data_IF_313567219104
#
_entry.id   IF_313567219104
#
_cell.length_a   1.000
_cell.length_b   1.000
_cell.length_c   1.000
_cell.angle_alpha   90.00
_cell.angle_beta   90.00
_cell.angle_gamma   90.00
#
_symmetry.space_group_name_H-M   'P 1'
#
loop_
_entity.id
_entity.type
_entity.pdbx_description
1 polymer ?
#
# COMPACT_ATOMS: atom_id res chain seq x y z
N UNK A 1 19.81 34.63 11.82
CA UNK A 1 18.60 34.09 13.15
C UNK A 1 17.77 33.70 12.18
N UNK A 2 16.92 34.17 11.16
CA UNK A 2 15.39 33.75 10.56
C UNK A 2 15.76 32.46 9.75
N UNK A 3 16.57 31.99 9.04
CA UNK A 3 17.19 31.33 8.48
C UNK A 3 17.03 29.50 8.89
N UNK A 4 18.14 29.95 10.23
CA UNK A 4 18.04 28.29 11.28
C UNK A 4 16.50 27.92 11.70
N UNK A 5 15.61 29.13 11.96
CA UNK A 5 14.31 28.90 12.75
C UNK A 5 13.63 27.73 11.38
N UNK A 6 13.62 28.26 10.23
CA UNK A 6 12.80 27.61 8.77
C UNK A 6 13.75 26.80 9.36
N UNK A 7 14.99 26.10 9.19
CA UNK A 7 15.28 25.03 8.71
C UNK A 7 14.81 24.16 9.52
N UNK A 8 14.97 24.00 10.98
CA UNK A 8 14.39 23.41 12.41
C UNK A 8 12.74 23.07 12.24
N UNK A 9 12.01 24.27 11.83
CA UNK A 9 10.91 24.14 11.62
C UNK A 9 10.30 22.89 10.39
N UNK A 10 11.53 22.99 9.31
CA UNK A 10 11.15 22.00 7.86
C UNK A 10 11.46 20.64 8.10
N UNK A 11 12.71 20.50 8.91
CA UNK A 11 13.46 19.16 9.56
C UNK A 11 12.36 18.72 10.77
N UNK A 12 11.53 19.51 11.48
CA UNK A 12 10.42 18.96 12.75
C UNK A 12 9.42 18.40 11.54
N UNK A 13 8.77 19.08 10.67
CA UNK A 13 7.92 18.90 9.87
C UNK A 13 8.19 17.16 9.14
N UNK A 14 8.91 17.50 8.62
CA UNK A 14 9.77 15.98 8.11
C UNK A 14 9.88 14.54 9.17
N UNK A 15 10.08 15.20 10.07
CA UNK A 15 10.61 14.16 11.34
C UNK A 15 9.14 13.42 11.55
N UNK A 16 8.14 14.57 12.15
CA UNK A 16 6.62 13.77 12.31
C UNK A 16 6.02 13.13 11.12
N UNK A 17 6.05 13.92 9.54
CA UNK A 17 5.55 13.08 8.53
C UNK A 17 5.82 11.45 8.82
N UNK A 18 7.57 11.42 9.41
CA UNK A 18 8.13 9.96 8.74
C UNK A 18 7.44 9.09 10.05
N UNK A 19 7.29 9.50 11.36
CA UNK A 19 6.64 9.32 12.66
C UNK A 19 5.25 8.69 12.28
N UNK A 20 4.72 9.54 11.67
CA UNK A 20 3.09 9.12 11.02
C UNK A 20 3.28 8.33 10.27
N UNK A 21 3.97 8.30 8.78
CA UNK A 21 3.84 7.12 7.72
C UNK A 21 4.38 6.18 8.65
N UNK A 22 5.56 5.83 9.10
CA UNK A 22 6.03 4.07 9.94
C UNK A 22 4.97 4.01 11.05
N UNK A 23 3.76 4.44 11.69
CA UNK A 23 2.56 4.47 12.56
C UNK A 23 1.77 3.78 12.05
N UNK A 24 1.50 5.00 10.54
CA UNK A 24 0.14 3.86 9.88
C UNK A 24 0.49 2.88 9.25
N UNK A 25 1.83 2.37 8.40
CA UNK A 25 2.48 1.01 8.30
C UNK A 25 2.60 0.03 9.20
N UNK A 26 2.62 0.56 10.40
CA UNK A 26 2.85 -0.59 11.56
C UNK A 26 1.50 -0.87 11.84
N UNK A 27 0.56 -0.16 11.55
CA UNK A 27 -1.18 -0.75 12.24
C UNK A 27 -1.34 -1.46 11.36
N UNK A 28 -1.15 -1.06 9.75
CA UNK A 28 -1.42 -1.70 8.58
C UNK A 28 -0.94 -3.14 9.11
N UNK A 29 0.39 -3.44 9.07
CA UNK A 29 0.50 -4.47 9.28
C UNK A 29 0.44 -5.72 10.37
N UNK A 30 0.09 -5.13 11.25
CA UNK A 30 -0.99 -5.55 12.64
C UNK A 30 -1.90 -5.72 12.29
N UNK A 31 -2.78 -4.79 11.66
CA UNK A 31 -4.07 -5.34 10.94
C UNK A 31 -4.22 -6.47 9.61
N UNK A 32 -2.81 -6.99 9.01
CA UNK A 32 -3.38 -7.56 7.89
C UNK A 32 -3.95 -8.96 8.42
N UNK A 33 -4.89 -9.34 7.64
CA UNK A 33 -5.45 -10.48 7.54
C UNK A 33 -4.36 -11.81 7.75
N UNK A 34 -4.72 -12.70 7.88
CA UNK A 34 -3.83 -14.11 8.22
C UNK A 34 -3.25 -14.35 7.20
N UNK A 35 -3.35 -13.81 6.10
CA UNK A 35 -3.32 -14.31 4.67
C UNK A 35 -2.07 -13.38 3.85
N UNK A 36 -1.82 -11.89 5.01
CA UNK A 36 -0.40 -11.20 4.47
C UNK A 36 -0.41 -9.72 4.24
N UNK A 37 -2.26 -9.57 3.73
CA UNK A 37 -2.98 -8.30 2.89
C UNK A 37 -3.12 -7.12 4.07
N UNK A 38 -2.47 -5.91 3.64
CA UNK A 38 -2.48 -4.90 4.48
C UNK A 38 -3.67 -4.58 4.57
N UNK A 39 -4.44 -4.01 5.48
CA UNK A 39 -5.71 -3.33 6.17
C UNK A 39 -5.67 -2.36 7.67
N UNK A 40 -6.25 -1.08 6.53
CA UNK A 40 -5.95 0.11 7.41
C UNK A 40 -7.43 0.71 7.32
N UNK A 41 -7.94 -0.03 8.49
CA UNK A 41 -9.41 0.47 8.98
C UNK A 41 -10.63 -0.01 8.05
N UNK A 42 -10.69 -0.63 7.54
CA UNK A 42 -11.19 -1.64 6.45
C UNK A 42 -11.13 -0.80 4.58
N UNK A 43 -9.79 -0.55 4.94
CA UNK A 43 -9.17 0.05 3.13
C UNK A 43 -7.80 -0.71 3.35
N UNK A 44 -7.76 -1.25 1.60
CA UNK A 44 -6.68 -1.98 1.58
C UNK A 44 -5.84 -1.44 0.28
N UNK A 45 -4.70 -0.66 0.78
CA UNK A 45 -3.42 -0.12 -0.14
C UNK A 45 -3.03 -1.15 -1.15
N UNK A 46 -2.69 -1.47 -2.48
CA UNK A 46 -2.07 -2.55 -3.08
C UNK A 46 -1.84 -1.47 -4.13
N UNK A 47 -0.59 -2.34 -4.65
CA UNK A 47 0.17 -1.97 -5.32
C UNK A 47 -0.16 -2.41 -6.90
N UNK A 48 -0.26 -2.11 -7.85
CA UNK A 48 -0.76 -2.78 -9.13
C UNK A 48 0.45 -3.17 -9.61
N UNK A 49 0.71 -4.36 -10.08
CA UNK A 49 2.26 -5.14 -10.53
C UNK A 49 2.17 -5.50 -12.07
N UNK A 50 0.90 -5.71 -12.63
CA UNK A 50 0.39 -6.28 -13.96
C UNK A 50 -0.32 -4.52 -14.90
N UNK A 51 0.07 -5.00 -15.57
CA UNK A 51 -0.80 -4.19 -17.21
C UNK A 51 -2.72 -4.52 -17.32
N UNK A 52 -2.82 -6.13 -16.73
CA UNK A 52 -4.16 -6.41 -16.85
C UNK A 52 -5.40 -5.88 -16.93
N UNK A 53 -5.24 -4.75 -16.27
CA UNK A 53 -6.57 -4.34 -15.54
C UNK A 53 -6.46 -2.85 -16.73
N UNK A 54 -5.32 -2.39 -17.45
CA UNK A 54 -5.47 -1.34 -18.34
C UNK A 54 -6.80 -1.56 -19.19
N UNK A 55 -7.03 0.02 -19.52
CA UNK A 55 -6.42 1.48 -19.59
C UNK A 55 -6.60 1.82 -17.67
N UNK A 56 -7.92 1.29 -16.81
CA UNK A 56 -8.43 2.17 -15.91
C UNK A 56 -8.01 2.13 -15.11
N UNK A 57 -7.02 0.76 -14.36
CA UNK A 57 -5.69 1.16 -13.46
C UNK A 57 -4.82 0.53 -14.20
N UNK A 58 -3.09 1.77 -13.85
CA UNK A 58 -2.44 1.56 -15.04
C UNK A 58 -1.19 0.75 -13.63
N UNK A 59 0.09 0.03 -14.44
CA UNK A 59 0.78 -0.68 -13.53
C UNK A 59 1.54 0.22 -13.17
N UNK A 60 2.26 0.35 -12.03
CA UNK A 60 2.37 1.03 -10.92
C UNK A 60 1.60 2.29 -10.20
N UNK A 61 0.41 2.24 -10.31
CA UNK A 61 -0.64 2.67 -9.48
C UNK A 61 -0.86 2.18 -7.96
N UNK A 62 -1.15 3.54 -6.96
CA UNK A 62 -1.58 2.44 -5.70
C UNK A 62 -3.17 2.64 -6.16
N UNK A 63 -3.77 1.38 -5.97
CA UNK A 63 -5.33 1.24 -5.63
C UNK A 63 -5.71 1.13 -4.33
N UNK A 64 -6.55 1.59 -4.07
CA UNK A 64 -7.48 1.35 -2.48
C UNK A 64 -8.47 0.87 -2.59
N UNK A 65 -9.04 -0.39 -2.52
CA UNK A 65 -9.74 -1.25 -2.37
C UNK A 65 -10.61 -0.80 -0.85
N UNK A 66 -12.10 -1.06 -0.87
CA UNK A 66 -12.70 -1.43 0.22
C UNK A 66 -12.50 -2.95 0.92
N UNK A 67 -12.50 -3.03 2.19
CA UNK A 67 -12.57 -4.39 2.49
C UNK A 67 -14.09 -5.26 2.09
N UNK A 68 -14.11 -6.42 1.64
CA UNK A 68 -15.05 -6.95 1.17
C UNK A 68 -15.82 -7.77 2.70
N UNK A 69 -17.21 -7.91 2.28
CA UNK A 69 -17.77 -8.09 3.77
C UNK A 69 -18.80 -8.99 2.95
N UNK A 70 -18.17 -10.65 3.06
CA UNK A 70 -19.66 -11.50 2.03
C UNK A 70 -20.85 -11.74 2.65
N UNK A 71 -21.21 -11.46 4.02
CA UNK A 71 -22.59 -11.02 4.44
C UNK A 71 -23.11 -10.69 4.42
N UNK A 72 -22.73 -8.86 3.91
CA UNK A 72 -23.01 -7.69 3.61
C UNK A 72 -23.33 -7.03 2.50
N UNK A 73 -22.41 -7.57 1.75
CA UNK A 73 -22.07 -7.30 0.29
C UNK A 73 -22.46 -7.88 -0.56
N UNK A 74 -23.23 -7.50 -1.75
CA UNK A 74 -23.36 -8.44 -2.84
C UNK A 74 -22.28 -8.24 -3.71
N UNK A 75 -21.82 -8.91 -4.72
CA UNK A 75 -21.15 -8.06 -6.08
C UNK A 75 -21.81 -8.61 -7.63
N UNK A 76 -21.89 -7.51 -8.14
CA UNK A 76 -22.60 -7.83 -9.31
C UNK A 76 -21.51 -8.09 -10.76
N UNK A 77 -22.04 -8.38 -12.17
CA UNK A 77 -21.09 -8.18 -13.24
C UNK A 77 -20.71 -6.78 -13.16
N UNK A 78 -19.68 -6.25 -13.48
CA UNK A 78 -19.03 -4.98 -13.43
C UNK A 78 -18.11 -4.55 -12.44
N UNK A 79 -17.93 -5.28 -10.79
CA UNK A 79 -17.30 -4.96 -9.73
C UNK A 79 -15.91 -5.40 -10.34
N UNK A 80 -14.98 -4.09 -9.91
CA UNK A 80 -13.50 -4.58 -9.81
C UNK A 80 -13.44 -5.36 -8.49
N UNK A 81 -12.78 -6.45 -8.10
CA UNK A 81 -12.28 -7.15 -7.10
C UNK A 81 -11.13 -7.76 -7.39
N UNK A 82 -10.68 -7.81 -6.13
CA UNK A 82 -9.04 -8.02 -5.57
C UNK A 82 -9.61 -9.64 -4.36
N UNK A 83 -8.66 -10.80 -4.85
CA UNK A 83 -9.07 -11.71 -4.75
C UNK A 83 -7.06 -12.68 -4.70
N UNK A 84 -7.62 -13.78 -3.98
CA UNK A 84 -6.28 -14.51 -3.67
C UNK A 84 -6.89 -15.87 -4.24
N UNK A 85 -5.44 -15.79 -5.34
CA UNK A 85 -5.59 -17.32 -6.00
C UNK A 85 -4.52 -17.71 -6.02
N UNK A 86 -4.21 -19.41 -5.91
CA UNK A 86 -3.68 -20.19 -6.04
C UNK A 86 -2.87 -20.17 -7.35
N UNK A 87 -1.61 -20.23 -7.70
CA UNK A 87 -1.16 -20.07 -8.99
C UNK A 87 0.10 -20.89 -8.94
N UNK A 88 0.81 -21.96 -9.31
CA UNK A 88 1.82 -22.66 -9.17
C UNK A 88 1.84 -23.16 -7.71
N UNK A 89 1.30 -23.62 -6.66
CA UNK A 89 1.11 -23.73 -4.75
C UNK A 89 1.68 -22.06 -4.25
N UNK A 90 1.89 -21.14 -5.11
CA UNK A 90 1.81 -19.98 -4.72
C UNK A 90 1.02 -19.31 -4.50
N UNK A 91 0.34 -18.26 -3.42
CA UNK A 91 -0.93 -17.08 -3.24
C UNK A 91 -1.08 -16.01 -3.92
N UNK A 92 -1.30 -15.39 -4.67
CA UNK A 92 -1.10 -14.36 -5.65
C UNK A 92 -2.20 -13.42 -5.09
N UNK A 93 -2.13 -12.28 -5.33
CA UNK A 93 -3.43 -11.39 -4.95
C UNK A 93 -3.50 -10.87 -6.27
N UNK A 94 -5.00 -11.08 -7.34
CA UNK A 94 -5.21 -10.50 -8.38
C UNK A 94 -6.81 -9.45 -8.27
N UNK A 95 -6.67 -8.48 -8.68
CA UNK A 95 -7.53 -7.51 -9.00
C UNK A 95 -8.13 -7.64 -10.29
N UNK A 96 -9.46 -8.24 -10.88
CA UNK A 96 -9.64 -8.13 -12.14
C UNK A 96 -11.09 -7.55 -11.83
N UNK A 97 -11.91 -7.65 -12.69
CA UNK A 97 -13.20 -6.99 -13.12
C UNK A 97 -14.41 -8.70 -13.08
N UNK A 98 -15.25 -8.54 -12.67
CA UNK A 98 -16.25 -9.87 -12.56
C UNK A 98 -17.01 -9.79 -13.54
N UNK A 99 -16.72 -10.39 -14.75
CA UNK A 99 -17.35 -10.86 -15.72
C UNK A 99 -18.78 -11.81 -15.88
N UNK A 100 -18.93 -13.04 -14.97
CA UNK A 100 -20.15 -13.63 -14.33
C UNK A 100 -20.06 -14.13 -13.89
N UNK A 101 -21.38 -13.91 -13.08
CA UNK A 101 -21.81 -14.47 -11.39
C UNK A 101 -22.47 -15.56 -11.67
N UNK A 102 -21.90 -17.09 -11.55
CA UNK A 102 -22.47 -18.06 -11.00
C UNK A 102 -22.93 -18.34 -9.91
N UNK A 103 -24.82 -18.82 -9.89
CA UNK A 103 -24.72 -19.18 -8.53
C UNK A 103 -25.26 -20.58 -8.87
N UNK A 104 -24.97 -21.66 -7.83
CA UNK A 104 -25.17 -23.19 -7.83
C UNK A 104 -25.33 -23.54 -6.73
N UNK A 105 -26.82 -24.08 -5.96
CA UNK A 105 -27.29 -24.25 -5.08
C UNK A 105 -26.91 -23.72 -3.78
N UNK A 106 -27.06 -22.11 -3.91
CA UNK A 106 -26.71 -21.47 -3.36
C UNK A 106 -25.38 -20.92 -2.69
N UNK A 107 -24.53 -21.87 -3.51
CA UNK A 107 -23.10 -21.22 -3.45
C UNK A 107 -22.85 -20.42 -4.84
N UNK A 108 -22.19 -19.32 -4.12
CA UNK A 108 -22.12 -18.42 -5.21
C UNK A 108 -20.99 -18.17 -5.81
N UNK A 109 -19.90 -18.32 -7.21
CA UNK A 109 -18.76 -18.05 -7.43
C UNK A 109 -18.82 -17.01 -8.73
N UNK A 110 -17.21 -16.42 -8.90
CA UNK A 110 -17.23 -15.15 -9.98
C UNK A 110 -16.36 -15.84 -11.04
N UNK A 111 -16.89 -15.64 -12.01
CA UNK A 111 -16.03 -15.53 -13.10
C UNK A 111 -15.24 -13.84 -13.46
N UNK A 112 -13.88 -14.23 -13.23
CA UNK A 112 -12.81 -12.25 -13.46
C UNK A 112 -12.60 -12.61 -14.99
N UNK A 113 -12.11 -11.24 -15.19
CA UNK A 113 -11.33 -11.20 -16.17
C UNK A 113 -10.35 -9.61 -15.65
N UNK A 114 -9.58 -9.66 -16.17
CA UNK A 114 -8.69 -8.21 -16.55
C UNK A 114 -8.93 -7.56 -17.57
N UNK A 115 -9.17 -6.28 -17.59
CA UNK A 115 -10.09 -5.16 -18.35
C UNK A 115 -8.64 -5.90 -20.05
N UNK A 116 -7.65 -5.54 -20.00
CA UNK A 116 -6.75 -5.55 -21.07
C UNK A 116 -6.25 -7.10 -21.39
N UNK A 117 -7.67 -8.27 -20.49
CA UNK A 117 -6.99 -9.74 -21.12
C UNK A 117 -7.86 -9.80 -22.18
N UNK A 118 -7.67 -10.85 -22.92
CA UNK A 118 -8.41 -11.32 -24.30
C UNK A 118 -9.73 -12.26 -23.36
N UNK A 119 -9.02 -12.97 -22.60
CA UNK A 119 -10.13 -13.84 -21.95
C UNK A 119 -10.14 -13.89 -20.37
N UNK A 120 -11.44 -14.54 -20.23
CA UNK A 120 -11.43 -15.08 -18.71
C UNK A 120 -10.73 -15.71 -18.41
N UNK A 121 -10.20 -15.63 -16.88
CA UNK A 121 -9.51 -16.26 -15.79
C UNK A 121 -10.28 -17.37 -16.04
N UNK A 122 -9.20 -18.88 -15.64
CA UNK A 122 -9.10 -19.76 -15.81
C UNK A 122 -10.06 -20.28 -14.93
N UNK A 123 -10.02 -19.95 -13.46
CA UNK A 123 -10.62 -20.19 -12.35
C UNK A 123 -11.79 -19.39 -11.93
N UNK A 124 -13.25 -20.23 -11.10
CA UNK A 124 -13.67 -19.35 -10.56
C UNK A 124 -13.46 -18.82 -9.33
N UNK A 125 -13.83 -17.93 -8.57
CA UNK A 125 -13.42 -17.10 -7.60
C UNK A 125 -14.52 -17.26 -6.62
N UNK A 126 -14.20 -17.67 -5.42
CA UNK A 126 -15.18 -17.71 -4.54
C UNK A 126 -15.46 -17.21 -3.53
N UNK A 127 -16.94 -16.13 -2.91
CA UNK A 127 -16.88 -15.56 -2.30
C UNK A 127 -15.48 -15.27 -1.27
N UNK A 128 -15.24 -16.54 -0.49
CA UNK A 128 -14.09 -16.22 0.75
C UNK A 128 -13.05 -15.93 0.24
N UNK A 129 -12.27 -16.10 -1.18
CA UNK A 129 -11.48 -15.55 -1.85
C UNK A 129 -11.30 -14.07 -1.72
N UNK A 130 -12.23 -13.77 -1.87
CA UNK A 130 -12.68 -11.97 -2.28
C UNK A 130 -11.83 -11.39 -0.70
N UNK A 131 -10.76 -10.77 -1.12
CA UNK A 131 -10.42 -9.26 0.40
C UNK A 131 -11.20 -8.20 -0.46
N UNK A 132 -11.21 -7.26 -1.50
CA UNK A 132 -11.37 -6.15 -1.32
C UNK A 132 -12.34 -5.90 -2.54
N UNK A 133 -13.10 -4.77 -3.22
CA UNK A 133 -13.44 -4.46 -4.02
C UNK A 133 -13.12 -2.76 -3.75
N UNK A 134 -12.48 -2.79 -5.28
CA UNK A 134 -12.34 -1.51 -6.39
C UNK A 134 -13.18 -0.42 -6.40
N UNK A 135 -13.31 0.73 -5.54
CA UNK A 135 -14.58 1.64 -5.63
C UNK A 135 -14.17 3.31 -6.92
N UNK A 136 -12.78 2.96 -7.33
CA UNK A 136 -12.35 4.15 -8.29
C UNK A 136 -11.30 4.90 -8.05
N UNK A 137 -11.26 4.58 -6.86
CA UNK A 137 -9.59 5.40 -6.07
C UNK A 137 -8.40 4.55 -6.37
N UNK A 138 -7.72 5.67 -7.41
CA UNK A 138 -6.11 4.90 -7.36
C UNK A 138 -5.59 6.53 -7.17
N UNK A 139 -4.35 6.19 -7.20
CA UNK A 139 -3.02 7.49 -7.41
C UNK A 139 -2.04 6.97 -7.95
N UNK A 140 -1.93 7.90 -8.89
CA UNK A 140 -0.93 7.10 -9.81
C UNK A 140 0.55 7.13 -9.40
N UNK A 141 1.00 6.07 -10.32
CA UNK A 141 2.98 6.52 -9.62
C UNK A 141 3.14 5.82 -8.39
N UNK A 142 2.32 5.69 -7.71
CA UNK A 142 2.45 5.78 -5.75
C UNK A 142 2.93 4.07 -5.32
N UNK A 143 2.38 2.99 -6.30
CA UNK A 143 2.92 1.77 -6.20
C UNK A 143 4.28 1.87 -6.50
N UNK A 144 4.83 2.58 -7.87
CA UNK A 144 6.01 2.11 -8.31
C UNK A 144 7.04 3.27 -7.38
N UNK A 145 6.71 4.17 -6.59
CA UNK A 145 7.23 4.79 -5.37
C UNK A 145 7.03 3.66 -3.99
N UNK A 146 6.60 2.93 -3.96
CA UNK A 146 6.53 2.35 -2.92
C UNK A 146 7.20 1.33 -2.87
N UNK A 147 7.31 0.36 -4.82
CA UNK A 147 7.89 -0.54 -5.06
C UNK A 147 9.68 -0.24 -4.71
N UNK A 148 9.58 0.75 -5.43
CA UNK A 148 11.14 1.23 -5.06
C UNK A 148 11.62 1.60 -3.79
N UNK A 149 10.68 1.98 -3.10
CA UNK A 149 11.50 2.09 -1.41
C UNK A 149 11.12 0.45 -0.56
N UNK A 150 10.74 -0.49 -1.09
CA UNK A 150 10.80 -1.79 -0.66
C UNK A 150 12.26 -2.40 -1.11
N UNK A 151 12.86 -1.51 -2.11
CA UNK A 151 13.89 -2.46 -3.08
C UNK A 151 15.00 -1.56 -1.32
N UNK A 152 16.42 -2.82 -1.58
CA UNK A 152 17.39 -2.71 -0.51
C UNK A 152 17.91 -1.06 -0.82
N UNK A 153 18.38 -0.77 -2.28
CA UNK A 153 18.46 0.66 -3.02
C UNK A 153 17.74 1.57 -2.12
N UNK A 154 16.52 1.96 -2.82
CA UNK A 154 15.33 2.56 -2.53
C UNK A 154 15.57 2.83 -1.15
N UNK A 155 15.23 1.75 -0.32
CA UNK A 155 15.22 1.86 1.34
C UNK A 155 16.39 2.79 1.71
N UNK A 156 17.97 2.07 1.66
CA UNK A 156 18.84 2.91 1.96
C UNK A 156 19.47 4.01 1.42
N UNK A 157 18.82 4.69 0.23
CA UNK A 157 18.71 5.96 -0.09
C UNK A 157 17.85 6.56 0.56
N UNK A 158 16.64 6.72 0.12
CA UNK A 158 15.76 7.64 0.62
C UNK A 158 15.45 7.24 2.66
N UNK A 159 15.34 6.65 2.96
CA UNK A 159 15.54 6.46 4.10
C UNK A 159 16.56 6.57 5.18
N UNK A 160 17.47 5.37 4.83
CA UNK A 160 18.32 5.46 5.57
C UNK A 160 19.33 6.36 5.91
N UNK A 161 19.72 7.06 4.71
CA UNK A 161 20.88 8.33 4.38
C UNK A 161 20.18 9.09 4.97
N UNK A 162 18.86 10.06 4.70
CA UNK A 162 18.41 11.24 5.19
C UNK A 162 18.41 11.45 7.20
N UNK A 163 17.96 9.64 7.52
CA UNK A 163 18.01 9.70 8.72
C UNK A 163 19.49 9.60 9.09
N UNK A 164 20.43 9.05 8.93
CA UNK A 164 21.79 9.05 9.60
C UNK A 164 22.14 10.40 9.25
N UNK A 165 22.45 11.58 8.28
CA UNK A 165 22.61 12.39 7.95
C UNK A 165 21.98 13.35 8.99
N UNK A 166 20.26 13.42 9.59
CA UNK A 166 19.73 14.15 10.21
C UNK A 166 20.58 13.82 11.40
N UNK A 167 20.67 12.45 11.87
CA UNK A 167 21.16 12.25 13.57
C UNK A 167 22.89 12.61 13.60
N UNK A 168 23.71 13.05 12.32
CA UNK A 168 24.99 13.53 12.33
C UNK A 168 24.95 14.91 12.80
N UNK A 169 23.49 15.24 12.20
CA UNK A 169 23.44 16.77 12.34
C UNK A 169 22.97 17.18 13.50
N UNK A 170 21.86 16.53 14.31
CA UNK A 170 21.59 16.92 15.69
C UNK A 170 23.15 16.08 16.88
N UNK A 171 23.67 15.31 16.21
CA UNK A 171 25.11 15.00 17.40
C UNK A 171 25.51 16.30 17.08
N UNK A 172 26.03 17.02 16.21
CA UNK A 172 26.52 18.04 15.98
C UNK A 172 25.80 19.68 16.70
N UNK A 173 25.14 19.68 16.74
CA UNK A 173 24.03 20.67 17.56
C UNK A 173 24.17 20.61 19.40
N UNK A 174 24.31 19.34 19.14
CA UNK A 174 23.96 18.97 20.89
C UNK A 174 25.42 19.25 21.31
N UNK A 175 26.85 18.15 21.02
CA UNK A 175 27.81 18.95 21.23
C UNK A 175 28.35 20.22 21.29
N UNK A 176 27.85 21.69 19.98
CA UNK A 176 27.84 22.42 20.58
C UNK A 176 27.29 23.35 21.51
N UNK A 177 25.97 23.04 21.86
CA UNK A 177 25.30 23.27 23.36
C UNK A 177 25.82 23.04 24.52
N UNK A 178 26.52 22.04 24.24
CA UNK A 178 27.61 21.14 25.39
C UNK A 178 28.72 21.87 25.95
N UNK A 179 29.67 22.57 24.71
CA UNK A 179 30.33 23.49 25.01
C UNK A 179 30.20 24.90 24.98
N UNK A 180 29.03 25.57 24.80
CA UNK A 180 28.82 26.68 24.80
C UNK A 180 28.10 26.96 26.28
N UNK A 181 27.61 25.26 27.17
CA UNK A 181 27.41 25.91 28.66
C UNK A 181 28.32 25.55 29.43
N UNK A 182 29.45 24.77 28.79
CA UNK A 182 30.56 24.73 29.79
C UNK A 182 31.56 25.99 29.62
N UNK A 183 31.69 27.02 28.66
CA UNK A 183 32.22 28.48 29.13
C UNK A 183 31.50 29.58 29.55
N UNK A 184 29.95 28.83 30.04
CA UNK A 184 29.29 30.12 31.04
C UNK A 184 29.41 29.94 32.90
N UNK A 185 29.70 28.74 32.58
CA UNK A 185 30.58 28.08 34.34
C UNK A 185 31.63 28.41 34.37
#
# INVERSE_FOLDING_TARGET
MKGKNILKIVLNVIIWTIIIVATLLTIATLNSRGDGVPNIFGYIPLNVQSESMEPEIMKGDLIVDKEYDEETMELKKGDVVSYIAEISNQRVLITHRIDHVISINQMVSYITKGDNNLKNDDNQVAKGDIVGIWKGFRIPFLGTISDFLQTKTGFISCVILPLALFFVYQLYEFIMLLFEYKEIK
#
